data_IF_300468489122
#
_entry.id   IF_300468489122
#
_cell.length_a   1.000
_cell.length_b   1.000
_cell.length_c   1.000
_cell.angle_alpha   90.00
_cell.angle_beta   90.00
_cell.angle_gamma   90.00
#
_symmetry.space_group_name_H-M   'P 1'
#
loop_
_entity.id
_entity.type
_entity.pdbx_description
1 polymer ?
#
# COMPACT_ATOMS: atom_id res chain seq x y z
N UNK A 1 5.28 -17.20 -45.82
CA UNK A 1 6.14 -18.43 -45.31
C UNK A 1 5.56 -18.63 -43.95
N UNK A 2 5.62 -20.16 -43.48
CA UNK A 2 5.38 -20.59 -42.50
C UNK A 2 6.76 -20.94 -40.92
N UNK A 3 7.12 -19.69 -40.60
CA UNK A 3 8.01 -20.34 -39.34
C UNK A 3 7.68 -21.12 -38.65
N UNK A 4 9.12 -22.29 -38.53
CA UNK A 4 8.75 -23.01 -37.54
C UNK A 4 9.23 -22.75 -36.20
N UNK A 5 8.32 -23.96 -35.51
CA UNK A 5 8.89 -24.03 -34.02
C UNK A 5 10.27 -23.98 -33.34
N UNK A 6 10.99 -24.57 -34.03
CA UNK A 6 12.30 -24.82 -34.12
C UNK A 6 13.17 -23.37 -34.33
N UNK A 7 12.46 -22.74 -35.53
CA UNK A 7 13.44 -21.48 -35.87
C UNK A 7 12.75 -20.34 -34.96
N UNK A 8 11.66 -20.17 -34.21
CA UNK A 8 11.55 -19.86 -33.20
C UNK A 8 12.34 -19.93 -31.86
N UNK A 9 12.52 -21.21 -31.56
CA UNK A 9 13.61 -21.57 -30.77
C UNK A 9 14.65 -21.31 -30.59
N UNK A 10 15.51 -21.27 -31.73
CA UNK A 10 17.05 -21.14 -32.50
C UNK A 10 16.81 -19.59 -31.72
N UNK A 11 16.00 -18.80 -32.44
CA UNK A 11 15.75 -17.40 -32.06
C UNK A 11 15.77 -16.96 -30.54
N UNK A 12 15.13 -17.38 -29.59
CA UNK A 12 14.68 -17.43 -28.54
C UNK A 12 16.30 -17.73 -27.46
N UNK A 13 16.78 -19.10 -27.97
CA UNK A 13 18.30 -19.21 -27.26
C UNK A 13 19.47 -18.40 -27.82
N UNK A 14 19.25 -17.49 -28.87
CA UNK A 14 20.02 -16.69 -29.46
C UNK A 14 19.82 -15.20 -28.67
N UNK A 15 18.64 -15.28 -28.05
CA UNK A 15 18.95 -13.83 -27.26
C UNK A 15 18.74 -13.86 -25.94
N UNK A 16 19.24 -15.24 -25.04
CA UNK A 16 20.24 -15.82 -24.28
C UNK A 16 21.22 -15.28 -23.71
N UNK A 17 22.31 -15.69 -25.23
CA UNK A 17 23.73 -16.33 -25.13
C UNK A 17 24.80 -14.12 -25.18
N UNK A 18 23.68 -13.10 -25.04
CA UNK A 18 24.80 -12.24 -24.47
C UNK A 18 25.19 -11.67 -26.22
N UNK A 19 24.82 -11.76 -27.52
CA UNK A 19 24.87 -11.31 -28.52
C UNK A 19 24.10 -9.92 -28.89
N UNK A 20 24.85 -8.74 -28.41
CA UNK A 20 24.57 -7.26 -28.67
C UNK A 20 24.23 -7.37 -30.14
N UNK A 21 23.66 -6.76 -30.87
CA UNK A 21 22.87 -6.68 -31.94
C UNK A 21 21.74 -6.61 -32.68
N UNK A 22 21.06 -5.44 -33.24
CA UNK A 22 19.36 -5.68 -33.68
C UNK A 22 19.63 -6.80 -33.75
N UNK A 23 18.28 -7.76 -34.09
CA UNK A 23 17.35 -8.74 -34.48
C UNK A 23 16.87 -8.91 -36.02
N UNK A 24 17.65 -8.98 -37.44
CA UNK A 24 17.25 -7.96 -38.46
C UNK A 24 15.66 -9.53 -38.54
N UNK A 25 14.90 -9.03 -37.58
CA UNK A 25 13.73 -10.21 -38.26
C UNK A 25 13.00 -9.31 -39.45
N UNK A 26 12.50 -10.33 -39.71
CA UNK A 26 11.40 -9.80 -40.43
C UNK A 26 10.03 -8.98 -39.69
N UNK A 27 9.69 -7.81 -40.51
CA UNK A 27 8.59 -7.39 -39.42
C UNK A 27 7.51 -7.75 -39.38
N UNK A 28 7.00 -8.48 -40.44
CA UNK A 28 5.78 -9.74 -40.73
C UNK A 28 5.94 -10.99 -39.08
N UNK A 29 6.82 -10.64 -38.24
CA UNK A 29 7.27 -11.66 -37.40
C UNK A 29 7.78 -11.27 -35.90
N UNK A 30 8.17 -9.49 -36.07
CA UNK A 30 8.47 -9.26 -35.02
C UNK A 30 7.53 -9.03 -33.83
N UNK A 31 6.08 -9.34 -33.98
CA UNK A 31 4.79 -9.45 -33.30
C UNK A 31 4.75 -10.69 -32.64
N UNK A 32 4.94 -11.71 -33.82
CA UNK A 32 4.82 -13.15 -33.02
C UNK A 32 6.08 -13.16 -31.74
N UNK A 33 7.32 -13.46 -31.93
CA UNK A 33 8.30 -13.06 -31.25
C UNK A 33 8.40 -12.57 -30.05
N UNK A 34 7.69 -11.24 -30.17
CA UNK A 34 7.80 -10.31 -28.75
C UNK A 34 6.30 -11.28 -28.20
N UNK A 35 5.11 -11.37 -28.91
CA UNK A 35 4.39 -12.19 -28.02
C UNK A 35 4.80 -13.80 -27.36
N UNK A 36 5.41 -14.52 -27.94
CA UNK A 36 6.42 -15.79 -27.75
C UNK A 36 7.37 -15.17 -26.08
N UNK A 37 8.15 -14.04 -26.66
CA UNK A 37 9.40 -13.72 -25.34
C UNK A 37 8.75 -13.08 -23.88
N UNK A 38 7.48 -12.54 -24.56
CA UNK A 38 6.67 -11.90 -23.49
C UNK A 38 5.61 -12.72 -22.69
N UNK A 39 5.52 -14.09 -23.30
CA UNK A 39 4.77 -15.34 -22.84
C UNK A 39 5.93 -16.40 -22.04
N UNK A 40 7.11 -15.97 -22.09
CA UNK A 40 8.45 -16.75 -21.14
C UNK A 40 8.45 -16.21 -19.53
N UNK A 41 8.28 -17.26 -18.95
CA UNK A 41 8.37 -16.63 -17.66
C UNK A 41 10.05 -16.61 -17.17
N UNK A 42 11.03 -16.22 -17.75
CA UNK A 42 11.85 -15.72 -17.38
C UNK A 42 12.34 -14.20 -17.69
N UNK A 43 12.52 -13.84 -17.16
CA UNK A 43 12.50 -12.20 -16.54
C UNK A 43 13.69 -11.94 -18.10
N UNK A 44 15.03 -12.36 -17.54
CA UNK A 44 15.84 -11.77 -18.49
C UNK A 44 15.72 -11.88 -20.09
N UNK A 45 15.00 -13.11 -20.60
CA UNK A 45 14.53 -12.90 -22.20
C UNK A 45 13.13 -11.92 -22.05
N UNK A 46 12.31 -12.05 -21.70
CA UNK A 46 11.43 -10.65 -21.68
C UNK A 46 11.86 -9.45 -21.93
N UNK A 47 13.09 -9.24 -20.77
CA UNK A 47 13.76 -7.93 -20.79
C UNK A 47 14.79 -7.61 -22.18
N UNK A 48 15.46 -9.01 -22.54
CA UNK A 48 15.99 -8.78 -23.90
C UNK A 48 15.41 -8.87 -25.04
N UNK A 49 14.13 -8.79 -25.42
CA UNK A 49 13.32 -8.77 -26.14
C UNK A 49 12.82 -7.09 -26.16
N UNK A 50 11.92 -6.64 -24.87
CA UNK A 50 11.96 -5.39 -24.73
C UNK A 50 12.76 -4.43 -25.44
N UNK A 51 14.48 -4.62 -24.94
CA UNK A 51 15.34 -3.81 -25.73
C UNK A 51 15.28 -4.16 -27.12
N UNK A 52 15.01 -5.01 -28.09
CA UNK A 52 15.21 -5.20 -29.04
C UNK A 52 13.70 -5.11 -30.48
N UNK A 53 12.86 -3.90 -29.40
CA UNK A 53 11.40 -3.48 -30.18
C UNK A 53 12.00 -2.57 -30.75
N UNK A 54 11.54 -2.44 -32.21
CA UNK A 54 11.73 -1.54 -33.13
C UNK A 54 11.18 0.03 -32.23
N UNK A 55 11.75 1.11 -32.57
CA UNK A 55 11.53 2.37 -31.57
C UNK A 55 10.19 2.79 -32.24
N UNK A 56 9.78 2.34 -33.65
CA UNK A 56 8.30 2.62 -34.05
C UNK A 56 7.32 1.29 -33.60
N UNK A 57 6.76 1.22 -32.86
CA UNK A 57 5.86 -0.18 -32.49
C UNK A 57 4.51 0.81 -32.88
N UNK A 58 3.62 0.47 -33.64
CA UNK A 58 2.35 0.27 -33.52
C UNK A 58 1.78 0.69 -32.23
N UNK A 59 0.90 1.73 -32.23
CA UNK A 59 0.42 2.14 -30.43
C UNK A 59 -0.14 1.08 -29.78
N UNK A 60 -1.30 -0.21 -30.85
CA UNK A 60 -1.81 -0.98 -30.46
C UNK A 60 -1.65 -2.00 -29.92
N UNK A 61 0.05 -2.23 -30.59
CA UNK A 61 0.50 -3.42 -30.54
C UNK A 61 1.65 -2.84 -29.27
N UNK A 62 2.04 -2.25 -28.63
CA UNK A 62 2.61 -1.61 -27.67
C UNK A 62 1.66 -1.77 -26.70
N UNK A 63 0.61 -1.43 -26.56
CA UNK A 63 -0.36 -1.23 -26.14
C UNK A 63 -0.95 -3.20 -25.46
N UNK A 64 -1.47 -4.07 -26.28
CA UNK A 64 -1.28 -5.42 -26.44
C UNK A 64 0.32 -6.46 -25.57
N UNK A 65 1.23 -5.86 -26.34
CA UNK A 65 2.20 -6.07 -25.25
C UNK A 65 2.48 -5.58 -23.85
N UNK A 66 2.28 -4.58 -23.25
CA UNK A 66 2.44 -3.41 -22.09
C UNK A 66 1.23 -4.96 -21.27
N UNK A 67 0.05 -4.52 -21.88
CA UNK A 67 -0.73 -5.24 -20.82
C UNK A 67 -0.61 -6.54 -20.95
N UNK A 68 -0.01 -7.52 -21.90
CA UNK A 68 0.66 -9.15 -21.87
C UNK A 68 1.33 -9.20 -20.58
N UNK A 69 2.29 -8.56 -20.73
CA UNK A 69 3.60 -8.16 -19.29
C UNK A 69 2.83 -7.72 -17.95
N UNK A 70 2.01 -6.97 -17.99
CA UNK A 70 1.34 -6.91 -17.10
C UNK A 70 0.17 -7.46 -16.09
N UNK A 71 -0.41 -8.48 -16.79
CA UNK A 71 -1.31 -9.43 -16.42
C UNK A 71 -0.86 -10.45 -16.57
N UNK A 72 0.62 -10.92 -17.40
CA UNK A 72 1.04 -12.38 -17.05
C UNK A 72 2.23 -12.54 -15.89
N UNK A 73 2.67 -11.09 -15.19
CA UNK A 73 3.58 -11.10 -14.12
C UNK A 73 3.23 -11.63 -12.81
N UNK A 74 1.85 -12.22 -13.28
CA UNK A 74 1.45 -12.37 -11.47
C UNK A 74 0.77 -14.14 -11.14
N UNK A 75 0.94 -15.23 -11.57
CA UNK A 75 0.30 -16.28 -11.80
C UNK A 75 1.40 -17.38 -11.44
N UNK A 76 2.10 -18.03 -11.94
CA UNK A 76 3.04 -19.17 -11.94
C UNK A 76 4.34 -18.66 -10.96
N UNK A 77 4.63 -17.49 -11.02
CA UNK A 77 6.41 -17.56 -10.49
C UNK A 77 5.58 -17.33 -9.14
N UNK A 78 4.55 -16.29 -8.86
CA UNK A 78 4.70 -16.17 -7.15
C UNK A 78 3.91 -17.01 -6.51
N UNK A 79 3.47 -18.48 -6.72
CA UNK A 79 3.28 -19.69 -5.84
C UNK A 79 4.39 -19.83 -6.09
N UNK A 80 5.55 -19.95 -6.63
CA UNK A 80 6.30 -20.73 -6.55
C UNK A 80 7.64 -19.71 -5.31
N UNK A 81 7.64 -18.52 -6.21
CA UNK A 81 8.63 -18.13 -5.08
C UNK A 81 7.82 -17.22 -3.83
N UNK A 82 6.83 -17.26 -3.66
CA UNK A 82 6.22 -17.23 -2.54
C UNK A 82 7.02 -17.82 -1.19
N UNK A 83 7.47 -18.84 -0.96
CA UNK A 83 7.90 -19.92 -0.73
C UNK A 83 9.06 -19.90 -0.20
N UNK A 84 9.97 -19.20 -1.53
CA UNK A 84 11.43 -19.49 -0.94
C UNK A 84 11.68 -17.58 -0.58
N UNK A 85 10.67 -16.61 -1.18
CA UNK A 85 11.22 -15.47 -0.83
C UNK A 85 10.87 -14.43 0.75
N UNK A 86 9.97 -15.67 1.53
CA UNK A 86 10.03 -14.93 2.81
C UNK A 86 11.67 -14.91 3.02
N UNK A 87 12.77 -15.06 2.73
CA UNK A 87 14.27 -15.42 3.33
C UNK A 87 14.99 -13.97 2.14
N UNK A 88 14.45 -13.79 1.13
CA UNK A 88 15.15 -12.88 0.52
C UNK A 88 14.63 -11.60 -0.68
N UNK A 89 14.56 -10.69 0.08
CA UNK A 89 13.67 -9.46 -0.38
C UNK A 89 14.50 -8.54 -1.58
N UNK A 90 15.64 -8.92 -2.08
CA UNK A 90 16.88 -7.67 -2.49
C UNK A 90 17.16 -7.98 -4.00
N UNK A 91 16.07 -9.36 -4.80
CA UNK A 91 16.09 -9.56 -6.06
C UNK A 91 15.20 -9.31 -7.36
N UNK A 92 14.25 -8.15 -6.83
CA UNK A 92 13.37 -7.22 -7.41
C UNK A 92 13.49 -6.64 -8.15
N UNK A 93 15.23 -6.06 -8.54
CA UNK A 93 15.37 -5.01 -9.54
C UNK A 93 15.40 -5.01 -10.91
N UNK A 94 14.82 -6.34 -11.66
CA UNK A 94 14.74 -7.08 -12.89
C UNK A 94 13.29 -6.63 -13.33
N UNK A 95 12.24 -6.68 -12.50
CA UNK A 95 11.25 -6.03 -12.46
C UNK A 95 10.67 -4.91 -12.49
N UNK A 96 11.00 -4.42 -11.72
CA UNK A 96 10.93 -2.66 -11.76
C UNK A 96 11.67 -2.14 -13.17
N UNK A 97 12.72 -2.37 -13.73
CA UNK A 97 13.59 -2.38 -14.70
C UNK A 97 12.56 -2.52 -16.09
N UNK A 98 11.50 -3.66 -15.96
CA UNK A 98 10.83 -4.07 -17.37
C UNK A 98 9.51 -3.04 -17.49
N UNK A 99 9.05 -2.77 -16.66
CA UNK A 99 7.85 -1.52 -15.99
C UNK A 99 8.23 -0.26 -16.75
N UNK A 100 9.63 0.18 -15.96
CA UNK A 100 10.31 2.10 -15.84
C UNK A 100 10.34 1.95 -17.72
N UNK A 101 11.22 0.97 -17.98
CA UNK A 101 11.49 0.75 -19.81
C UNK A 101 9.86 0.82 -20.60
N UNK A 102 9.05 0.07 -20.03
CA UNK A 102 7.92 -0.25 -21.32
C UNK A 102 7.02 0.98 -20.50
N UNK A 103 7.30 1.71 -19.31
CA UNK A 103 6.24 3.35 -19.33
C UNK A 103 7.10 4.24 -20.30
N UNK A 104 8.25 3.85 -20.95
CA UNK A 104 8.85 5.44 -21.57
C UNK A 104 8.34 5.10 -23.57
N UNK A 105 7.42 4.25 -23.83
CA UNK A 105 7.00 4.02 -24.94
C UNK A 105 6.33 4.71 -25.12
N UNK A 106 6.27 5.24 -26.33
CA UNK A 106 4.97 6.25 -26.59
C UNK A 106 3.54 5.77 -26.49
N UNK A 107 3.22 4.84 -26.76
CA UNK A 107 2.27 3.83 -26.50
C UNK A 107 1.72 3.87 -25.22
N UNK A 108 2.23 3.65 -24.44
CA UNK A 108 1.87 4.01 -22.94
C UNK A 108 1.79 5.52 -22.60
N UNK A 109 1.71 6.73 -23.21
CA UNK A 109 1.12 7.93 -23.20
C UNK A 109 -0.27 7.96 -23.47
N UNK A 110 -0.81 6.47 -24.56
CA UNK A 110 -2.17 6.84 -25.04
C UNK A 110 -2.89 6.06 -24.58
N UNK A 111 -2.93 5.73 -23.28
CA UNK A 111 -4.26 5.24 -22.17
C UNK A 111 -4.56 6.37 -21.68
N UNK A 112 -6.22 6.51 -22.12
CA UNK A 112 -6.87 7.39 -21.25
C UNK A 112 -6.93 7.18 -19.80
N UNK A 113 -7.18 8.19 -19.41
CA UNK A 113 -6.46 8.20 -17.87
C UNK A 113 -7.78 7.33 -17.03
N UNK A 114 -9.09 7.52 -18.06
CA UNK A 114 -10.54 6.75 -17.24
C UNK A 114 -10.20 4.86 -17.03
N UNK A 115 -9.37 4.96 -18.81
CA UNK A 115 -8.98 3.28 -18.78
C UNK A 115 -8.16 2.78 -18.10
N UNK A 116 -6.86 3.44 -17.35
CA UNK A 116 -5.75 3.51 -16.37
C UNK A 116 -6.52 3.15 -14.96
N UNK A 117 -7.15 4.34 -14.96
CA UNK A 117 -7.98 3.86 -13.47
C UNK A 117 -8.97 2.77 -13.00
N UNK A 118 -9.57 2.36 -14.25
CA UNK A 118 -10.22 1.21 -14.07
C UNK A 118 -9.00 0.20 -14.46
N UNK A 119 -7.86 -0.28 -14.57
CA UNK A 119 -7.13 -1.21 -14.80
C UNK A 119 -6.84 -1.24 -13.50
N UNK A 120 -6.35 0.02 -12.79
CA UNK A 120 -5.88 0.09 -12.09
C UNK A 120 -6.42 -0.47 -10.81
N UNK A 121 -7.83 0.19 -10.66
CA UNK A 121 -8.61 -0.53 -9.89
C UNK A 121 -8.90 -2.35 -10.10
N UNK A 122 -8.78 -2.77 -11.13
CA UNK A 122 -8.64 -4.02 -11.46
C UNK A 122 -7.80 -5.01 -10.45
N UNK A 123 -6.27 -4.60 -10.87
CA UNK A 123 -5.11 -4.66 -10.25
C UNK A 123 -5.15 -4.56 -8.68
N UNK A 124 -6.01 -3.42 -8.34
CA UNK A 124 -6.16 -3.33 -6.61
C UNK A 124 -6.88 -4.33 -6.13
N UNK A 125 -8.01 -4.94 -6.53
CA UNK A 125 -8.85 -5.82 -6.34
C UNK A 125 -8.53 -7.28 -6.74
N UNK A 126 -7.35 -7.98 -7.60
CA UNK A 126 -7.18 -8.29 -7.62
C UNK A 126 -5.41 -9.14 -6.76
N UNK A 127 -5.21 -7.91 -5.69
CA UNK A 127 -4.06 -8.02 -5.13
C UNK A 127 -3.10 -7.66 -5.45
N UNK A 128 -2.66 -7.38 -6.74
CA UNK A 128 -1.19 -7.53 -7.26
C UNK A 128 -0.59 -6.31 -7.00
N UNK A 129 0.53 -6.27 -6.25
CA UNK A 129 0.96 -4.92 -5.41
C UNK A 129 2.35 -4.35 -6.75
N UNK A 130 3.10 -5.59 -6.88
CA UNK A 130 3.52 -5.60 -8.13
C UNK A 130 3.50 -4.57 -9.55
N UNK A 131 2.09 -5.09 -9.67
CA UNK A 131 1.55 -4.52 -11.00
C UNK A 131 1.23 -2.89 -10.49
N UNK A 132 0.52 -2.71 -9.45
CA UNK A 132 0.26 -1.57 -9.27
C UNK A 132 1.77 -0.21 -9.15
N UNK A 133 2.99 -0.85 -8.50
CA UNK A 133 4.05 -0.40 -8.14
C UNK A 133 4.40 -0.02 -9.90
N UNK A 134 4.15 -1.28 -10.78
CA UNK A 134 4.62 -0.80 -12.08
C UNK A 134 4.21 0.12 -12.86
N UNK A 135 2.78 0.18 -12.51
CA UNK A 135 1.64 1.27 -13.24
C UNK A 135 1.72 2.70 -12.39
N UNK A 136 2.45 2.84 -11.29
CA UNK A 136 2.23 3.75 -10.43
C UNK A 136 3.74 4.81 -11.25
N UNK A 137 4.53 3.94 -12.23
CA UNK A 137 5.37 4.91 -12.72
C UNK A 137 5.11 5.34 -14.09
N UNK A 138 3.61 5.38 -14.78
CA UNK A 138 3.26 5.33 -15.59
C UNK A 138 3.30 6.68 -15.90
N UNK A 139 3.32 7.65 -16.78
CA UNK A 139 3.29 8.64 -17.23
C UNK A 139 1.42 9.51 -17.20
N UNK A 140 1.04 8.50 -17.57
CA UNK A 140 -0.75 8.67 -17.05
C UNK A 140 -0.98 8.45 -16.04
N UNK A 141 -0.17 7.85 -14.78
CA UNK A 141 -0.55 7.86 -13.66
C UNK A 141 -1.16 9.37 -12.69
N UNK A 142 -0.04 10.34 -13.57
CA UNK A 142 0.07 11.48 -13.17
C UNK A 142 -1.38 12.47 -13.57
N UNK A 143 -1.97 11.63 -14.42
CA UNK A 143 -3.41 12.48 -15.39
C UNK A 143 -4.45 12.03 -14.81
N UNK A 144 -4.43 10.77 -13.97
CA UNK A 144 -5.89 10.36 -13.22
C UNK A 144 -6.33 11.50 -12.17
N UNK A 145 -7.57 12.06 -12.68
CA UNK A 145 -8.52 12.57 -11.49
C UNK A 145 -8.52 12.08 -10.36
N UNK A 146 -8.28 13.71 -9.53
CA UNK A 146 -8.40 13.21 -8.36
C UNK A 146 -9.16 12.28 -7.42
N UNK A 147 -10.40 12.83 -7.57
CA UNK A 147 -11.40 11.98 -7.20
C UNK A 147 -11.35 9.78 -7.69
N UNK A 148 -10.53 9.96 -8.80
CA UNK A 148 -10.46 8.53 -9.32
C UNK A 148 -9.31 8.07 -8.74
N UNK A 149 -8.47 8.76 -8.33
CA UNK A 149 -6.88 8.46 -7.10
C UNK A 149 -7.55 7.91 -6.15
N UNK A 150 -8.60 8.93 -5.24
CA UNK A 150 -8.74 9.08 -4.23
C UNK A 150 -9.89 7.51 -4.38
N UNK A 151 -10.66 7.16 -4.68
CA UNK A 151 -11.74 5.80 -5.08
C UNK A 151 -10.97 4.98 -4.90
N UNK A 152 -9.41 4.63 -5.67
CA UNK A 152 -8.44 4.06 -5.95
C UNK A 152 -7.41 3.43 -5.00
N UNK A 153 -7.08 4.33 -3.44
CA UNK A 153 -6.99 4.30 -2.57
C UNK A 153 -7.62 3.63 -1.78
N UNK A 154 -9.21 4.38 -1.57
CA UNK A 154 -10.37 3.91 -0.38
C UNK A 154 -10.10 2.53 -1.04
N UNK A 155 -10.41 2.00 -1.96
CA UNK A 155 -10.63 0.94 -1.80
C UNK A 155 -9.18 -0.06 -2.05
N UNK A 156 -8.01 0.15 -1.90
CA UNK A 156 -6.76 -0.58 -1.84
C UNK A 156 -6.79 -0.49 -0.21
N UNK A 157 -7.16 0.30 0.25
CA UNK A 157 -7.22 0.28 1.81
C UNK A 157 -8.49 -0.71 2.38
N UNK A 158 -9.53 -0.30 1.86
CA UNK A 158 -10.55 -1.55 2.03
C UNK A 158 -10.51 -2.67 1.96
N UNK A 159 -10.00 -3.30 0.72
CA UNK A 159 -9.44 -4.37 0.72
C UNK A 159 -9.11 -5.64 1.81
N UNK A 160 -9.91 -6.29 1.98
CA UNK A 160 -9.36 -7.35 2.86
C UNK A 160 -8.39 -8.55 2.58
N UNK A 161 -8.27 -8.77 1.52
CA UNK A 161 -6.93 -9.77 1.04
C UNK A 161 -5.71 -9.19 1.07
N UNK A 162 -5.65 -7.68 1.19
CA UNK A 162 -4.50 -6.72 1.02
C UNK A 162 -3.67 -7.03 1.78
N UNK A 163 -2.19 -7.78 2.13
CA UNK A 163 -1.40 -8.21 2.82
C UNK A 163 -0.38 -7.09 2.66
N UNK A 164 -0.29 -6.31 1.47
CA UNK A 164 0.86 -5.88 0.82
C UNK A 164 0.96 -4.18 0.78
N UNK A 165 1.42 -3.49 1.99
CA UNK A 165 2.18 -2.32 2.27
C UNK A 165 1.99 -1.64 0.92
N UNK A 166 2.82 -2.39 0.03
CA UNK A 166 3.01 -1.68 -1.15
C UNK A 166 2.60 -0.63 -1.54
N UNK A 167 1.30 -1.16 -2.34
CA UNK A 167 0.37 -0.80 -3.60
C UNK A 167 -0.17 0.73 -2.53
N UNK A 168 -0.59 0.86 -1.63
CA UNK A 168 -1.27 1.47 -0.65
C UNK A 168 -0.46 2.62 -0.34
N UNK A 169 1.31 2.38 -0.59
CA UNK A 169 2.63 3.75 -0.25
C UNK A 169 2.64 4.02 -1.64
N UNK A 170 2.31 3.20 -2.56
CA UNK A 170 3.03 3.90 -4.18
C UNK A 170 1.97 4.82 -4.05
N UNK A 171 0.75 4.40 -4.51
CA UNK A 171 -0.80 5.36 -4.52
C UNK A 171 -0.99 6.75 -3.37
N UNK A 172 -0.33 6.54 -1.97
CA UNK A 172 0.13 7.55 -1.22
C UNK A 172 1.00 9.07 -1.94
N UNK A 173 2.27 8.31 -2.39
CA UNK A 173 2.94 9.40 -2.95
C UNK A 173 2.02 10.77 -3.81
N UNK A 174 1.60 10.04 -4.97
CA UNK A 174 1.00 10.61 -5.97
C UNK A 174 0.06 11.54 -5.41
N UNK A 175 -0.87 11.17 -4.65
CA UNK A 175 -1.62 11.76 -3.58
C UNK A 175 -0.86 12.55 -3.05
N UNK A 176 0.17 12.65 -2.23
CA UNK A 176 0.73 13.77 -1.69
C UNK A 176 0.90 15.32 -2.18
N UNK A 177 0.78 15.17 -3.66
CA UNK A 177 0.93 15.87 -4.65
C UNK A 177 -0.80 16.48 -4.89
N UNK A 178 -1.74 16.08 -4.24
CA UNK A 178 -3.09 16.79 -4.49
C UNK A 178 -3.04 17.11 -2.92
N UNK A 179 -4.15 18.31 -3.17
CA UNK A 179 -4.90 19.02 -2.00
C UNK A 179 -6.35 18.32 -1.67
N UNK A 180 -5.88 16.25 -0.82
CA UNK A 180 -6.65 16.10 -0.23
C UNK A 180 -7.21 17.22 0.88
N UNK A 181 -8.74 16.39 1.37
CA UNK A 181 -9.38 17.18 1.92
C UNK A 181 -8.90 16.59 3.93
N UNK A 182 -9.46 17.17 4.80
CA UNK A 182 -8.97 16.40 6.49
C UNK A 182 -10.13 15.57 6.71
N UNK A 183 -11.54 15.58 6.41
CA UNK A 183 -12.03 14.53 5.83
C UNK A 183 -12.00 13.67 5.28
N UNK A 184 -11.56 13.60 3.89
CA UNK A 184 -10.80 12.38 2.91
C UNK A 184 -9.77 11.76 3.72
N UNK A 185 -8.81 12.46 4.20
CA UNK A 185 -7.66 11.76 5.50
C UNK A 185 -7.80 10.91 6.13
N UNK A 186 -9.12 11.82 6.93
CA UNK A 186 -9.73 10.88 8.14
C UNK A 186 -10.58 9.96 8.21
N UNK A 187 -11.19 10.11 6.50
CA UNK A 187 -12.20 8.49 6.04
C UNK A 187 -10.84 7.55 5.93
N UNK A 188 -9.90 7.69 5.34
CA UNK A 188 -8.69 7.03 4.59
C UNK A 188 -8.13 5.99 5.89
N UNK A 189 -7.88 7.14 6.98
CA UNK A 189 -6.93 6.69 8.56
C UNK A 189 -8.35 5.29 8.97
N UNK A 190 -9.55 5.92 8.91
CA UNK A 190 -10.53 5.20 9.64
C UNK A 190 -10.72 3.99 8.92
N UNK A 191 -10.68 3.61 7.88
CA UNK A 191 -10.79 2.71 7.03
C UNK A 191 -9.81 2.28 7.38
N UNK A 192 -8.47 2.33 7.31
CA UNK A 192 -7.16 1.34 7.41
C UNK A 192 -7.30 0.63 8.82
N UNK A 193 -8.04 1.77 9.93
CA UNK A 193 -8.30 1.03 11.35
C UNK A 193 -8.68 0.18 11.31
N UNK A 194 -10.11 0.25 10.84
CA UNK A 194 -11.15 -1.13 10.79
C UNK A 194 -10.85 -2.34 10.08
N UNK A 195 -9.84 -2.42 8.78
CA UNK A 195 -8.79 -3.65 8.58
C UNK A 195 -7.96 -3.57 9.31
N UNK A 196 -7.23 -2.50 10.33
CA UNK A 196 -6.16 -3.27 11.30
C UNK A 196 -4.77 -3.16 10.45
N UNK A 197 -5.12 -2.80 9.64
CA UNK A 197 -3.85 -2.39 8.35
C UNK A 197 -2.85 -1.05 8.86
N UNK A 198 -1.91 -1.82 10.02
CA UNK A 198 -1.11 -0.28 10.76
C UNK A 198 0.08 0.04 9.80
N UNK A 199 0.16 -0.39 9.06
CA UNK A 199 1.42 -0.27 8.19
C UNK A 199 0.75 0.55 6.83
N UNK A 200 -0.35 0.27 6.70
CA UNK A 200 -0.94 1.52 5.84
C UNK A 200 -1.40 2.93 6.07
N UNK A 201 -2.01 2.62 7.40
CA UNK A 201 -2.10 3.70 8.45
C UNK A 201 -0.56 4.53 9.07
N UNK A 202 0.57 3.88 8.96
CA UNK A 202 1.56 4.87 8.44
C UNK A 202 1.68 5.45 7.97
N UNK A 203 1.78 5.02 6.49
CA UNK A 203 1.78 5.44 5.15
C UNK A 203 0.96 6.55 5.16
N UNK A 204 -0.58 6.56 5.35
CA UNK A 204 -1.49 7.55 5.18
C UNK A 204 -1.09 8.67 6.46
N UNK A 205 -0.58 8.19 6.99
CA UNK A 205 -0.11 9.45 8.45
C UNK A 205 0.83 10.19 7.68
N UNK A 206 1.80 9.71 6.43
CA UNK A 206 2.27 10.88 6.32
C UNK A 206 1.92 11.36 4.80
N UNK A 207 0.64 11.85 4.72
CA UNK A 207 -0.09 12.31 3.90
C UNK A 207 -0.18 13.97 4.53
N UNK A 208 0.34 15.02 3.45
CA UNK A 208 -0.09 16.32 4.21
C UNK A 208 -1.56 17.00 4.81
N UNK A 209 -2.57 15.96 4.67
CA UNK A 209 -3.94 16.23 4.56
C UNK A 209 -4.16 15.63 5.96
N UNK A 210 -3.29 14.51 6.24
CA UNK A 210 -3.77 13.62 7.35
C UNK A 210 -2.48 14.85 8.90
N UNK A 211 -1.07 15.00 8.16
CA UNK A 211 -0.39 16.21 8.89
C UNK A 211 -1.42 17.70 9.70
N UNK A 212 -2.32 17.65 8.95
CA UNK A 212 -4.08 18.77 9.01
C UNK A 212 -4.78 18.72 9.47
N UNK A 213 -4.90 17.22 10.01
CA UNK A 213 -6.18 17.01 11.20
C UNK A 213 -6.40 17.50 12.23
N UNK A 214 -7.43 18.30 12.51
CA UNK A 214 -7.53 18.75 13.68
C UNK A 214 -7.58 17.84 14.99
N UNK A 215 -7.18 18.09 15.96
CA UNK A 215 -7.21 17.39 16.97
C UNK A 215 -8.51 16.65 17.23
N UNK A 216 -9.86 17.49 16.79
CA UNK A 216 -10.81 16.50 16.97
C UNK A 216 -11.12 15.25 16.07
N UNK A 217 -10.57 15.33 15.12
CA UNK A 217 -10.31 14.14 14.19
C UNK A 217 -9.63 13.19 15.06
N UNK A 218 -8.56 13.55 15.32
CA UNK A 218 -7.39 12.55 15.68
C UNK A 218 -7.86 11.90 17.05
N UNK A 219 -8.90 12.45 18.13
CA UNK A 219 -9.53 11.98 18.99
C UNK A 219 -10.94 11.02 18.78
N UNK A 220 -11.12 11.45 17.40
CA UNK A 220 -11.93 10.88 17.17
C UNK A 220 -11.82 8.92 16.46
N UNK A 221 -10.47 8.92 15.48
CA UNK A 221 -9.56 7.65 15.01
C UNK A 221 -9.27 7.31 16.71
N UNK A 222 -8.66 7.82 17.87
CA UNK A 222 -8.05 7.40 18.92
C UNK A 222 -9.32 6.20 18.94
N UNK A 223 -11.08 6.86 19.47
CA UNK A 223 -11.86 6.62 19.70
C UNK A 223 -12.45 5.12 18.97
N UNK A 224 -12.19 5.66 17.32
CA UNK A 224 -12.62 4.33 16.50
C UNK A 224 -11.50 3.15 17.06
N UNK A 225 -9.95 3.25 17.30
CA UNK A 225 -9.24 2.34 17.37
C UNK A 225 -9.85 1.44 18.95
N UNK A 226 -10.38 1.94 19.70
CA UNK A 226 -10.66 1.03 20.81
C UNK A 226 -11.97 0.63 21.09
N UNK A 227 -12.75 0.57 19.58
CA UNK A 227 -14.28 0.41 19.52
C UNK A 227 -13.91 -0.92 18.91
N UNK A 228 -12.91 -0.84 17.37
CA UNK A 228 -13.04 -1.75 16.31
C UNK A 228 -11.67 -3.23 16.96
N UNK A 229 -10.77 -2.75 18.46
CA UNK A 229 -10.37 -3.88 19.06
C UNK A 229 -11.40 -4.68 19.42
N UNK A 230 -12.53 -4.07 20.17
CA UNK A 230 -13.19 -5.09 20.77
C UNK A 230 -14.10 -5.94 20.18
N UNK A 231 -14.11 -5.94 18.68
CA UNK A 231 -15.08 -6.80 17.49
C UNK A 231 -14.09 -8.40 17.43
N UNK A 232 -12.94 -7.69 17.13
CA UNK A 232 -11.95 -8.78 16.39
C UNK A 232 -11.40 -10.26 16.95
N UNK A 233 -10.77 -9.51 18.54
CA UNK A 233 -10.59 -10.24 19.50
C UNK A 233 -11.42 -11.33 20.00
N UNK A 234 -12.98 -11.52 20.14
CA UNK A 234 -13.71 -12.27 20.29
C UNK A 234 -13.65 -13.36 19.95
N UNK A 235 -12.96 -13.19 18.58
CA UNK A 235 -13.24 -14.97 18.17
C UNK A 235 -11.85 -15.64 17.60
N UNK A 236 -10.65 -15.26 18.38
CA UNK A 236 -9.55 -15.66 17.83
C UNK A 236 -8.74 -16.15 18.97
N UNK A 237 -8.73 -15.73 20.41
CA UNK A 237 -8.28 -16.76 21.82
C UNK A 237 -9.10 -17.17 22.61
N UNK A 238 -8.77 -18.76 22.75
CA UNK A 238 -9.12 -19.51 23.71
C UNK A 238 -7.96 -19.41 24.71
N UNK A 239 -6.99 -18.19 24.81
CA UNK A 239 -5.41 -18.50 25.32
C UNK A 239 -5.52 -17.43 26.27
N UNK A 240 -5.79 -16.32 26.21
CA UNK A 240 -6.23 -15.09 27.47
C UNK A 240 -7.09 -14.84 28.11
N UNK A 241 -7.64 -15.88 28.44
CA UNK A 241 -9.25 -16.14 28.84
C UNK A 241 -9.01 -14.96 30.53
N UNK A 242 -7.88 -15.55 31.12
CA UNK A 242 -7.76 -15.01 32.84
C UNK A 242 -7.63 -13.41 32.94
N UNK A 243 -6.94 -13.06 32.26
CA UNK A 243 -6.86 -11.54 32.10
C UNK A 243 -7.90 -10.64 32.17
N UNK A 244 -8.46 -11.11 30.62
CA UNK A 244 -9.64 -10.69 30.20
C UNK A 244 -11.06 -11.27 31.05
N UNK A 245 -10.98 -11.93 32.05
CA UNK A 245 -12.17 -12.40 33.01
C UNK A 245 -11.95 -11.13 34.30
N UNK A 246 -11.01 -11.55 34.70
CA UNK A 246 -10.47 -10.43 35.45
C UNK A 246 -10.84 -8.81 35.33
N UNK A 247 -10.89 -8.40 34.22
CA UNK A 247 -11.05 -7.55 33.39
C UNK A 247 -12.69 -6.98 33.42
N UNK A 248 -13.46 -7.91 33.14
CA UNK A 248 -14.79 -8.19 33.18
C UNK A 248 -15.68 -8.03 34.17
N UNK A 249 -14.45 -8.52 35.44
CA UNK A 249 -15.03 -8.22 36.78
C UNK A 249 -15.34 -7.01 37.25
N UNK A 250 -14.26 -5.70 36.77
CA UNK A 250 -14.56 -4.42 37.34
C UNK A 250 -15.13 -3.22 36.60
N UNK A 251 -16.45 -4.08 36.02
CA UNK A 251 -17.79 -3.20 35.52
C UNK A 251 -17.47 -1.98 34.86
N UNK A 252 -15.96 -1.95 34.31
CA UNK A 252 -16.48 -0.52 33.08
C UNK A 252 -16.17 -1.07 31.95
N UNK A 253 -16.99 -1.25 31.09
CA UNK A 253 -17.27 -1.89 29.33
C UNK A 253 -16.73 -0.90 28.08
N UNK A 254 -16.20 0.20 28.73
CA UNK A 254 -14.89 1.37 28.15
C UNK A 254 -13.98 1.34 27.91
N UNK A 255 -13.19 1.05 28.95
CA UNK A 255 -12.05 1.20 29.12
C UNK A 255 -11.05 0.02 29.29
N UNK A 256 -11.91 -1.46 29.85
CA UNK A 256 -11.13 -2.25 30.09
C UNK A 256 -10.91 -3.07 28.56
N UNK A 257 -11.83 -2.85 27.97
CA UNK A 257 -12.14 -3.85 26.57
C UNK A 257 -10.68 -3.00 25.24
N UNK A 258 -9.95 -1.86 25.65
CA UNK A 258 -9.14 -1.24 24.89
C UNK A 258 -7.73 -2.73 24.34
N UNK A 259 -7.66 -3.39 25.14
CA UNK A 259 -6.20 -4.50 25.19
C UNK A 259 -6.43 -5.49 23.76
N UNK A 260 -7.31 -4.66 23.46
CA UNK A 260 -7.38 -6.01 21.58
C UNK A 260 -7.11 -5.02 20.46
N UNK A 261 -6.48 -4.16 20.54
CA UNK A 261 -5.96 -3.68 19.03
C UNK A 261 -4.62 -3.84 19.22
N UNK A 262 -4.43 -3.77 17.56
CA UNK A 262 -2.98 -3.99 17.30
C UNK A 262 -1.96 -3.05 17.76
N UNK A 263 -1.30 -3.16 18.84
CA UNK A 263 -0.41 -1.74 19.37
C UNK A 263 0.11 -1.13 18.56
N UNK A 264 0.52 -1.54 17.69
CA UNK A 264 1.17 -0.71 16.10
C UNK A 264 -0.21 0.49 15.57
N UNK A 265 -1.04 0.41 15.45
CA UNK A 265 -2.03 1.07 15.17
C UNK A 265 -2.26 2.67 16.00
N UNK A 266 -1.80 2.37 17.61
CA UNK A 266 -1.69 3.47 18.70
C UNK A 266 -0.59 3.75 18.49
N UNK A 267 0.84 3.37 18.63
CA UNK A 267 2.23 4.00 18.46
C UNK A 267 1.81 5.07 16.88
N UNK A 268 1.06 4.51 16.05
CA UNK A 268 0.93 5.24 14.80
C UNK A 268 0.21 6.54 14.72
N UNK A 269 -0.89 6.44 15.92
CA UNK A 269 -1.28 7.69 16.19
C UNK A 269 -1.11 8.61 17.04
N UNK A 270 -0.43 7.93 18.10
CA UNK A 270 0.14 8.99 18.68
C UNK A 270 1.90 9.35 18.46
N UNK A 271 2.57 8.91 17.17
CA UNK A 271 3.04 9.72 16.52
C UNK A 271 2.53 10.72 15.64
N UNK A 272 1.32 10.58 15.29
CA UNK A 272 0.92 11.69 14.26
C UNK A 272 0.17 12.80 15.40
N UNK A 273 -0.27 12.41 16.68
CA UNK A 273 -0.65 13.14 17.37
C UNK A 273 0.67 14.49 17.91
N UNK A 274 1.66 13.49 18.09
CA UNK A 274 2.95 14.07 18.70
C UNK A 274 3.83 15.39 17.52
N UNK A 275 3.45 14.62 16.37
CA UNK A 275 3.71 15.73 14.87
C UNK A 275 2.83 17.04 15.00
N UNK A 276 1.59 16.21 15.39
CA UNK A 276 0.40 17.32 15.61
C UNK A 276 0.90 18.49 16.48
N UNK A 277 1.78 18.63 17.49
CA UNK A 277 2.16 19.16 18.66
C UNK A 277 2.43 20.43 18.29
N UNK A 278 2.08 21.30 17.29
CA UNK A 278 1.86 22.81 16.93
C UNK A 278 0.77 23.33 17.09
N UNK A 279 -0.21 22.09 17.60
CA UNK A 279 -1.64 22.83 17.54
C UNK A 279 -2.12 22.36 19.07
N UNK A 280 -1.93 23.06 19.93
CA UNK A 280 -2.26 23.10 21.58
C UNK A 280 -3.45 22.48 21.84
N UNK A 281 -2.77 21.21 22.43
CA UNK A 281 -4.24 20.17 22.59
C UNK A 281 -4.80 21.04 23.74
N UNK A 282 -5.85 20.92 24.39
CA UNK A 282 -6.20 20.92 25.67
C UNK A 282 -6.21 20.11 26.40
N UNK A 283 -6.16 20.54 28.10
CA UNK A 283 -5.78 20.13 28.97
C UNK A 283 -6.93 18.88 29.44
N UNK A 284 -8.09 19.29 28.68
CA UNK A 284 -8.75 17.90 28.81
C UNK A 284 -8.34 16.56 28.08
N UNK A 285 -7.94 17.32 26.65
CA UNK A 285 -7.42 16.29 25.59
C UNK A 285 -6.60 15.16 25.86
N UNK A 286 -5.24 16.48 26.49
CA UNK A 286 -4.04 15.90 27.17
C UNK A 286 -4.34 14.86 28.03
N UNK A 287 -5.16 15.00 28.94
CA UNK A 287 -5.75 13.85 30.38
C UNK A 287 -6.06 12.69 29.55
N UNK A 288 -6.63 12.59 28.71
CA UNK A 288 -7.41 11.61 27.47
C UNK A 288 -6.59 10.53 27.24
N UNK A 289 -5.50 11.72 25.94
CA UNK A 289 -4.64 11.03 25.32
C UNK A 289 -3.39 10.18 26.55
N UNK A 290 -3.31 10.32 27.50
CA UNK A 290 -2.16 10.19 28.76
C UNK A 290 -2.72 8.91 28.76
N UNK A 291 -4.40 8.61 29.32
CA UNK A 291 -5.02 7.85 30.34
C UNK A 291 -5.27 7.04 28.84
N UNK A 292 -4.95 6.89 27.41
CA UNK A 292 -4.89 5.77 26.79
C UNK A 292 -3.44 5.59 26.30
N UNK A 293 -2.61 6.40 26.61
CA UNK A 293 -1.18 5.79 26.23
C UNK A 293 -0.09 4.77 27.68
N UNK A 294 -0.56 5.33 28.72
CA UNK A 294 -0.30 4.70 29.97
C UNK A 294 -0.69 3.28 30.03
N UNK A 295 -2.73 3.09 29.70
CA UNK A 295 -2.98 1.98 29.34
C UNK A 295 -2.29 1.04 28.56
N UNK A 296 -1.56 1.27 27.22
CA UNK A 296 -0.69 0.52 26.15
C UNK A 296 0.36 0.38 27.06
N UNK A 297 0.88 0.91 27.48
CA UNK A 297 2.36 1.03 28.11
C UNK A 297 3.08 1.48 27.25
N UNK A 298 2.85 2.64 25.73
CA UNK A 298 3.52 3.64 25.20
C UNK A 298 4.57 4.05 25.96
N UNK A 299 5.60 4.09 26.38
CA UNK A 299 6.53 4.84 27.47
C UNK A 299 6.78 5.95 26.19
N UNK A 300 6.79 5.62 24.99
CA UNK A 300 7.56 7.09 24.41
C UNK A 300 6.10 7.81 24.19
N UNK A 301 4.74 7.98 24.55
CA UNK A 301 3.75 8.47 24.11
C UNK A 301 3.11 8.78 25.21
N UNK A 302 3.96 8.47 26.73
CA UNK A 302 3.28 9.12 27.97
C UNK A 302 4.69 10.17 28.03
N UNK A 303 6.02 9.81 27.55
CA UNK A 303 6.84 10.56 28.42
C UNK A 303 6.61 11.96 26.88
N UNK A 304 6.32 12.19 25.62
CA UNK A 304 5.85 13.33 24.69
C UNK A 304 4.85 13.62 25.43
N UNK A 305 3.57 13.05 25.66
CA UNK A 305 2.22 13.97 26.18
C UNK A 305 2.77 14.39 27.33
N UNK A 306 3.24 13.96 28.40
CA UNK A 306 3.95 14.82 29.41
C UNK A 306 5.13 15.96 29.68
N UNK A 307 5.39 15.99 28.17
CA UNK A 307 5.91 17.13 27.72
C UNK A 307 5.74 18.13 27.54
N UNK A 308 3.98 18.45 27.14
CA UNK A 308 3.84 19.44 26.35
C UNK A 308 2.99 20.34 27.81
N UNK A 309 2.70 21.71 27.18
CA UNK A 309 2.49 22.35 28.35
C UNK A 309 1.14 22.07 29.10
N UNK A 310 0.44 21.35 28.43
CA UNK A 310 -1.36 21.40 28.81
C UNK A 310 -1.00 20.51 30.15
N UNK A 311 -0.05 19.26 30.01
CA UNK A 311 0.38 18.77 30.96
C UNK A 311 0.50 19.18 31.88
N UNK A 312 1.22 20.51 32.17
CA UNK A 312 1.39 21.06 33.35
C UNK A 312 -0.14 21.35 34.26
N UNK A 313 -0.76 21.19 33.72
CA UNK A 313 -1.94 21.80 34.40
C UNK A 313 -3.06 21.07 34.88
N UNK A 314 -2.91 19.51 34.60
CA UNK A 314 -3.65 18.40 34.50
C UNK A 314 -3.52 18.09 36.10
N UNK A 315 -4.53 18.23 36.67
CA UNK A 315 -4.98 17.40 38.40
C UNK A 315 -5.18 16.53 38.72
N UNK A 316 -4.13 15.74 39.60
CA UNK A 316 -4.48 14.63 39.72
C UNK A 316 -5.77 13.75 39.62
N UNK A 317 -7.28 14.48 39.96
CA UNK A 317 -8.23 13.85 39.38
C UNK A 317 -8.78 13.68 37.92
N UNK A 318 -7.59 14.18 36.94
CA UNK A 318 -7.85 14.43 35.80
C UNK A 318 -7.31 13.22 35.16
N UNK A 319 -6.16 12.64 35.88
CA UNK A 319 -4.74 11.63 35.87
C UNK A 319 -5.26 10.21 36.61
N UNK A 320 -6.12 10.25 37.20
CA UNK A 320 -6.80 9.50 38.01
C UNK A 320 -7.47 8.57 36.64
N UNK A 321 -6.98 7.55 36.42
CA UNK A 321 -7.26 6.27 35.87
C UNK A 321 -8.36 6.00 36.52
N UNK A 322 -9.62 6.17 36.54
CA UNK A 322 -10.59 5.75 37.79
C UNK A 322 -10.34 4.44 38.29
N UNK A 323 -9.71 4.36 39.37
CA UNK A 323 -9.80 3.03 40.06
C UNK A 323 -11.11 2.50 39.91
N UNK A 324 -11.75 1.55 38.92
CA UNK A 324 -12.97 1.35 39.36
C UNK A 324 -12.99 0.05 39.38
#
# INVERSE_FOLDING_TARGET
MRVSYAQLLAAADSMVAGVEGPLKLPPEHAASLLQLAMNCSDPGTATAAARRLPEQLEPELARKLLLTATTRQHTAVLMRSNYEARNSWRSTSGYVGLAEMLSDLPAAYDLSSKEFAQRMLAVVHQGDTVTVHSLSYFPDARGVPHQQLLKLLTTAVEEPRWVSRGATIELCEPLAAYDISEEEAAGLLLAALRQGKYRVLDALCNLPAAQRLSCGSVLQLLDASTKISNKKYVVLEGGRSAELARARKLGNGSLVLCLAGHPSCIIVLFRLLVKLEAVQLSVQQTAEALKVAALWSCEDAVTRLCALPAAGFLSSKQLRLRRL
#
